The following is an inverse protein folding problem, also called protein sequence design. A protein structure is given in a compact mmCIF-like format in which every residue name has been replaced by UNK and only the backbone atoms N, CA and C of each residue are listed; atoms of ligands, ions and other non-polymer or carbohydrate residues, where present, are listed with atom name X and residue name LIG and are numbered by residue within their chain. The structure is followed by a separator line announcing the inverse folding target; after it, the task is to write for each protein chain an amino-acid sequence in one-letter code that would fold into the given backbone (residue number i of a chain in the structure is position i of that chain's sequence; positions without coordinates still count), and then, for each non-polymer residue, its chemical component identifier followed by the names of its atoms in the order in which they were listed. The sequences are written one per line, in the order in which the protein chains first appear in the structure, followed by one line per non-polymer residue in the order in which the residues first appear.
data_IF_656449440435
#
_entry.id   IF_656449440435
#
_cell.length_a   1.000
_cell.length_b   1.000
_cell.length_c   1.000
_cell.angle_alpha   90.00
_cell.angle_beta   90.00
_cell.angle_gamma   90.00
#
_symmetry.space_group_name_H-M   'P 1'
#
loop_
_entity.id
_entity.type
_entity.pdbx_description
1 polymer ?
#
# COMPACT_ATOMS: atom_id res chain seq x y z
N UNK A 1 -14.45 26.10 -12.43
CA UNK A 1 -13.25 26.42 -13.00
C UNK A 1 -12.13 25.87 -13.63
N UNK A 2 -11.54 25.54 -14.27
CA UNK A 2 -10.21 24.64 -15.43
C UNK A 2 -9.32 25.66 -15.49
N UNK A 3 -8.02 25.72 -15.17
CA UNK A 3 -6.40 26.09 -15.33
C UNK A 3 -6.00 25.06 -15.44
N UNK A 4 -4.87 25.57 -15.75
CA UNK A 4 -3.06 25.21 -15.92
C UNK A 4 -2.19 25.54 -15.09
N UNK A 5 -1.54 25.12 -14.03
CA UNK A 5 -0.90 25.47 -13.01
C UNK A 5 0.80 24.74 -13.35
N UNK A 6 1.87 25.22 -13.40
CA UNK A 6 3.16 24.09 -13.06
C UNK A 6 3.23 22.67 -13.96
N UNK A 7 2.31 22.56 -14.98
CA UNK A 7 2.22 21.43 -15.65
C UNK A 7 1.09 20.62 -14.94
N UNK A 8 0.55 21.16 -14.59
CA UNK A 8 -0.97 20.50 -13.67
C UNK A 8 -2.54 21.34 -14.72
N UNK A 9 -3.65 20.24 -14.71
CA UNK A 9 -4.62 20.51 -14.90
C UNK A 9 -5.02 20.54 -13.69
N UNK A 10 -5.48 21.68 -13.07
CA UNK A 10 -6.48 21.83 -12.48
C UNK A 10 -7.92 22.41 -12.34
N UNK A 11 -8.95 21.44 -11.38
CA UNK A 11 -10.28 21.89 -11.86
C UNK A 11 -10.45 22.03 -10.27
N UNK A 12 -11.37 23.47 -9.91
CA UNK A 12 -12.30 24.08 -8.88
C UNK A 12 -13.31 24.59 -9.12
N UNK A 13 -14.34 23.84 -8.03
CA UNK A 13 -15.63 24.24 -8.32
C UNK A 13 -15.84 24.12 -6.70
N UNK A 14 -16.35 24.84 -5.76
CA UNK A 14 -17.07 25.05 -4.98
C UNK A 14 -15.58 24.85 -3.59
N UNK A 15 -16.41 23.51 -2.91
CA UNK A 15 -14.89 22.96 -1.86
C UNK A 15 -14.03 21.91 -2.58
N UNK A 16 -14.95 22.02 -3.98
CA UNK A 16 -13.78 20.45 -4.44
C UNK A 16 -12.66 21.06 -5.27
N UNK A 17 -11.23 20.74 -5.00
CA UNK A 17 -10.23 20.47 -5.72
C UNK A 17 -9.58 19.80 -6.11
N UNK A 18 -9.19 19.22 -7.69
CA UNK A 18 -9.04 18.01 -7.97
C UNK A 18 -7.43 18.81 -8.87
N UNK A 19 -6.50 17.62 -9.02
CA UNK A 19 -5.22 18.17 -9.41
C UNK A 19 -4.88 16.98 -10.60
N UNK A 20 -4.85 16.78 -12.01
CA UNK A 20 -4.29 15.92 -12.78
C UNK A 20 -3.19 16.55 -13.14
N UNK A 21 -1.66 15.65 -12.89
CA UNK A 21 -0.30 15.91 -13.15
C UNK A 21 0.51 15.13 -13.52
N UNK A 22 1.20 15.20 -14.62
CA UNK A 22 2.20 13.91 -14.94
C UNK A 22 2.81 13.07 -13.96
N UNK A 23 3.07 11.93 -13.80
CA UNK A 23 3.97 11.55 -12.93
C UNK A 23 4.91 10.16 -13.13
N UNK A 24 5.65 10.07 -13.99
CA UNK A 24 6.32 9.63 -14.95
C UNK A 24 6.22 9.90 -16.10
N UNK A 25 6.55 8.98 -17.23
CA UNK A 25 6.74 8.63 -18.46
C UNK A 25 4.98 8.14 -18.74
N UNK A 26 3.97 8.66 -19.81
CA UNK A 26 2.54 8.05 -19.73
C UNK A 26 1.84 8.01 -18.74
N UNK A 27 2.30 8.72 -17.62
CA UNK A 27 1.11 8.51 -16.85
C UNK A 27 0.80 9.71 -15.80
N UNK A 28 0.04 9.51 -14.97
CA UNK A 28 -0.73 10.63 -14.12
C UNK A 28 -1.07 10.00 -13.03
N UNK A 29 -0.83 11.13 -11.72
CA UNK A 29 -0.99 11.22 -10.59
C UNK A 29 -2.37 12.09 -10.69
N UNK A 30 -3.61 11.36 -10.01
CA UNK A 30 -4.59 12.25 -9.62
C UNK A 30 -5.09 12.28 -7.77
N UNK A 31 -5.59 13.53 -8.07
CA UNK A 31 -5.57 14.14 -6.50
C UNK A 31 -6.98 14.88 -6.18
N UNK A 32 -7.49 14.80 -5.67
CA UNK A 32 -8.76 15.43 -5.05
C UNK A 32 -9.25 15.14 -3.57
N UNK A 33 -9.46 16.81 -3.20
CA UNK A 33 -9.85 17.06 -1.61
C UNK A 33 -10.36 18.12 -1.68
N UNK A 34 -11.44 17.80 -0.44
CA UNK A 34 -11.98 19.36 0.16
C UNK A 34 -11.60 20.07 1.17
N UNK A 35 -10.44 19.88 1.77
CA UNK A 35 -9.44 20.86 2.56
C UNK A 35 -8.86 22.40 1.39
N UNK A 36 -8.85 23.04 2.35
CA UNK A 36 -8.34 24.31 2.00
C UNK A 36 -7.44 24.35 0.94
N UNK A 37 -6.19 23.09 0.99
CA UNK A 37 -5.12 22.56 -0.29
C UNK A 37 -4.82 20.99 -0.03
N UNK A 38 -4.42 20.97 -0.98
CA UNK A 38 -4.31 19.57 -1.69
C UNK A 38 -2.87 19.42 -0.29
N UNK A 39 -3.30 18.16 -0.16
CA UNK A 39 -2.05 16.99 1.17
C UNK A 39 -0.63 17.14 0.17
N UNK A 40 0.51 17.18 0.84
CA UNK A 40 1.56 17.07 0.13
C UNK A 40 2.46 15.81 0.66
N UNK A 41 1.78 14.96 1.27
CA UNK A 41 2.29 13.57 1.28
C UNK A 41 2.29 12.52 -0.05
N UNK A 42 3.49 11.96 -0.33
CA UNK A 42 3.47 11.40 -1.06
C UNK A 42 3.46 10.22 -1.17
N UNK A 43 3.25 9.61 -0.34
CA UNK A 43 3.06 7.93 0.41
C UNK A 43 4.10 7.10 -0.73
N UNK A 44 3.68 5.93 -0.81
CA UNK A 44 4.24 5.08 -2.02
C UNK A 44 4.97 5.54 -3.12
N UNK A 45 4.59 6.93 -3.65
CA UNK A 45 5.12 7.62 -4.63
C UNK A 45 6.08 8.94 -3.79
N UNK A 46 6.97 8.42 -3.20
CA UNK A 46 8.24 8.67 -2.95
C UNK A 46 8.87 9.47 -4.09
N UNK A 47 9.60 8.46 -4.91
CA UNK A 47 10.31 8.64 -5.46
C UNK A 47 9.64 9.83 -6.98
N UNK A 48 10.41 10.72 -7.20
CA UNK A 48 9.69 11.79 -8.07
C UNK A 48 10.46 11.65 -9.75
N UNK A 49 9.99 10.49 -10.61
CA UNK A 49 10.35 10.54 -12.05
C UNK A 49 10.58 11.73 -12.84
N UNK A 50 11.53 11.46 -13.72
CA UNK A 50 11.47 12.41 -15.13
C UNK A 50 10.24 12.37 -15.38
N UNK A 51 9.12 13.98 -15.57
CA UNK A 51 8.23 13.96 -16.14
C UNK A 51 8.32 14.66 -17.87
N UNK A 52 7.97 14.06 -18.61
CA UNK A 52 7.46 15.21 -20.16
C UNK A 52 6.86 16.15 -19.64
N UNK A 53 6.86 17.20 -20.24
CA UNK A 53 6.26 18.70 -20.49
C UNK A 53 4.76 17.96 -21.11
N UNK A 54 3.86 18.07 -20.13
CA UNK A 54 2.79 17.86 -20.67
C UNK A 54 1.80 18.98 -21.65
N UNK A 55 0.89 18.44 -22.90
CA UNK A 55 0.06 19.09 -23.23
C UNK A 55 -1.18 19.59 -22.93
N UNK A 56 -1.30 20.29 -22.38
CA UNK A 56 -2.49 21.18 -22.07
C UNK A 56 -3.27 21.94 -23.05
N UNK A 57 -4.84 21.56 -22.96
CA UNK A 57 -5.09 22.33 -24.03
C UNK A 57 -6.55 22.62 -23.07
N UNK A 58 -7.29 24.01 -22.96
CA UNK A 58 -8.59 24.89 -22.19
C UNK A 58 -9.23 25.30 -23.26
N UNK A 59 -10.17 24.33 -23.80
CA UNK A 59 -11.11 25.54 -24.74
C UNK A 59 -11.97 25.93 -24.15
N UNK A 60 -12.48 27.03 -24.45
CA UNK A 60 -13.68 27.92 -23.58
C UNK A 60 -15.11 27.50 -24.01
N UNK A 61 -15.77 26.67 -22.79
CA UNK A 61 -17.13 25.92 -23.00
C UNK A 61 -16.90 24.33 -23.33
N UNK A 62 -15.66 24.10 -23.58
CA UNK A 62 -15.53 22.66 -23.87
C UNK A 62 -14.42 22.12 -22.40
N UNK A 63 -14.24 20.96 -22.35
CA UNK A 63 -13.15 19.49 -22.14
C UNK A 63 -12.36 20.13 -22.05
N UNK A 64 -11.68 20.10 -20.89
CA UNK A 64 -9.95 20.25 -20.95
C UNK A 64 -9.41 19.03 -20.98
N UNK A 65 -8.25 19.26 -21.98
CA UNK A 65 -7.05 17.87 -22.10
C UNK A 65 -5.89 18.54 -21.56
N UNK A 66 -5.10 17.25 -21.06
CA UNK A 66 -3.99 17.21 -20.25
C UNK A 66 -3.05 15.61 -21.17
N UNK A 67 -2.11 16.13 -21.76
CA UNK A 67 -1.80 14.48 -22.71
C UNK A 67 -0.57 14.23 -22.19
N UNK A 68 0.45 13.31 -21.46
CA UNK A 68 1.18 12.89 -21.21
C UNK A 68 1.67 11.61 -21.79
N UNK A 69 2.67 11.86 -23.15
CA UNK A 69 3.02 10.52 -23.98
C UNK A 69 2.11 9.56 -24.56
N UNK A 70 1.77 8.52 -24.14
CA UNK A 70 0.78 7.55 -24.20
C UNK A 70 -1.03 7.84 -23.53
N UNK A 71 -0.50 8.67 -22.64
CA UNK A 71 -1.97 8.77 -22.15
C UNK A 71 -2.53 10.55 -22.26
N UNK A 72 -3.72 10.18 -22.09
CA UNK A 72 -4.45 11.24 -21.95
C UNK A 72 -5.91 11.67 -21.10
N UNK A 73 -5.99 12.62 -20.62
CA UNK A 73 -7.09 12.96 -19.18
C UNK A 73 -7.76 13.55 -20.20
N UNK A 74 -9.21 13.83 -20.28
CA UNK A 74 -10.06 14.81 -20.25
C UNK A 74 -10.81 15.02 -18.81
N UNK A 75 -11.07 16.50 -18.99
CA UNK A 75 -11.73 16.63 -17.57
C UNK A 75 -12.79 17.66 -18.07
N UNK A 76 -14.38 17.10 -17.95
CA UNK A 76 -15.31 18.05 -18.11
C UNK A 76 -15.93 18.95 -17.42
N UNK A 77 -16.48 20.26 -18.22
CA UNK A 77 -16.88 21.38 -17.27
C UNK A 77 -17.22 21.32 -16.02
N UNK A 78 -17.59 20.11 -15.46
CA UNK A 78 -18.19 19.65 -14.18
C UNK A 78 -17.38 19.27 -13.59
N UNK A 79 -16.42 18.82 -14.12
CA UNK A 79 -14.86 18.09 -13.34
C UNK A 79 -14.95 16.58 -13.45
N UNK A 80 -16.19 15.66 -14.45
CA UNK A 80 -15.67 14.58 -15.03
C UNK A 80 -14.77 13.99 -15.52
N UNK A 81 -13.74 13.03 -15.00
CA UNK A 81 -12.58 12.66 -16.13
C UNK A 81 -12.98 11.32 -16.51
N UNK A 82 -12.09 11.43 -17.61
CA UNK A 82 -12.17 10.41 -18.34
C UNK A 82 -10.76 10.14 -19.43
N UNK A 83 -10.41 9.06 -19.17
CA UNK A 83 -8.77 8.89 -19.44
C UNK A 83 -8.72 7.75 -20.73
N UNK A 84 -7.45 8.42 -21.82
CA UNK A 84 -7.45 7.33 -22.91
C UNK A 84 -6.25 7.14 -23.20
N UNK A 85 -6.19 6.02 -24.10
CA UNK A 85 -4.50 6.01 -24.84
C UNK A 85 -4.10 6.31 -25.75
N UNK A 86 -3.41 6.63 -26.09
CA UNK A 86 -2.66 7.12 -27.19
C UNK A 86 -4.11 6.64 -28.72
N UNK A 87 -4.07 5.83 -28.88
CA UNK A 87 -4.79 5.11 -29.43
C UNK A 87 -6.78 5.79 -29.87
N UNK A 88 -6.97 6.65 -28.76
CA UNK A 88 -8.45 7.12 -28.59
C UNK A 88 -9.03 6.56 -27.74
N UNK A 89 -8.44 4.78 -27.13
CA UNK A 89 -9.49 3.80 -26.13
C UNK A 89 -9.75 4.64 -25.20
N UNK A 90 -10.66 4.78 -24.62
CA UNK A 90 -11.11 4.93 -23.48
C UNK A 90 -10.60 3.31 -22.19
N UNK A 91 -9.98 4.23 -21.21
CA UNK A 91 -8.65 3.35 -20.59
C UNK A 91 -9.88 3.28 -18.73
N UNK A 92 -10.01 4.44 -18.64
CA UNK A 92 -10.99 4.55 -17.37
C UNK A 92 -12.14 5.96 -17.48
N UNK A 93 -13.38 5.90 -16.97
CA UNK A 93 -13.83 7.42 -17.13
C UNK A 93 -14.58 6.86 -15.65
N UNK A 94 -14.86 8.07 -14.88
CA UNK A 94 -15.49 8.26 -14.06
C UNK A 94 -17.35 7.87 -13.74
N UNK A 95 -17.44 7.21 -12.80
CA UNK A 95 -18.58 6.36 -12.57
C UNK A 95 -19.73 7.75 -12.18
N UNK A 96 -20.38 8.71 -12.68
CA UNK A 96 -21.27 9.70 -12.08
C UNK A 96 -22.73 9.60 -12.40
N UNK A 97 -23.66 9.54 -11.67
CA UNK A 97 -25.34 9.55 -12.19
C UNK A 97 -25.52 10.68 -11.44
N UNK A 98 -25.80 11.89 -11.63
CA UNK A 98 -26.42 13.05 -11.13
C UNK A 98 -26.72 13.98 -11.92
N UNK A 99 -27.67 15.26 -11.70
CA UNK A 99 -27.66 15.93 -13.16
C UNK A 99 -27.15 17.40 -12.82
N UNK A 100 -25.50 17.66 -12.16
CA UNK A 100 -24.95 18.79 -12.52
C UNK A 100 -24.15 18.67 -14.03
N UNK A 101 -24.08 17.77 -14.70
CA UNK A 101 -24.23 17.98 -16.23
C UNK A 101 -25.40 17.34 -17.19
N UNK A 102 -26.18 18.45 -17.28
CA UNK A 102 -27.52 17.77 -18.51
C UNK A 102 -27.15 17.27 -19.64
N UNK A 103 -26.06 17.51 -20.37
CA UNK A 103 -25.53 17.28 -21.15
C UNK A 103 -24.88 16.01 -21.61
N UNK A 104 -24.33 15.22 -20.19
CA UNK A 104 -23.89 13.85 -20.33
C UNK A 104 -25.21 12.80 -20.32
N UNK A 105 -24.38 12.31 -21.65
CA UNK A 105 -25.35 10.50 -21.62
C UNK A 105 -26.34 10.12 -20.70
N UNK A 106 -24.80 9.94 -19.34
CA UNK A 106 -25.07 8.80 -17.93
C UNK A 106 -26.12 9.79 -16.67
N UNK A 107 -26.60 11.15 -17.27
CA UNK A 107 -27.37 12.33 -16.57
C UNK A 107 -28.29 11.39 -16.08
N UNK A 108 -28.24 11.69 -14.36
CA UNK A 108 -29.29 10.78 -13.51
C UNK A 108 -30.17 11.61 -12.57
N UNK A 109 -31.28 11.24 -12.13
CA UNK A 109 -31.73 11.59 -10.71
C UNK A 109 -30.85 10.59 -9.31
N UNK A 110 -29.96 10.41 -9.42
CA UNK A 110 -29.42 9.11 -8.48
C UNK A 110 -28.60 10.04 -7.61
N UNK A 111 -28.05 11.02 -8.10
CA UNK A 111 -27.26 11.88 -7.40
C UNK A 111 -25.80 11.37 -6.80
N UNK A 112 -25.34 10.16 -7.62
CA UNK A 112 -24.20 9.60 -7.10
C UNK A 112 -22.76 10.50 -7.89
N UNK A 113 -22.11 10.71 -6.93
CA UNK A 113 -20.64 11.31 -7.30
C UNK A 113 -20.09 10.22 -7.65
N UNK A 114 -19.10 10.75 -8.77
CA UNK A 114 -17.65 9.46 -8.67
C UNK A 114 -16.90 9.91 -8.00
N UNK A 115 -16.47 10.83 -7.07
CA UNK A 115 -15.63 10.96 -5.71
C UNK A 115 -16.24 11.24 -4.74
N UNK A 116 -17.08 10.85 -4.28
CA UNK A 116 -17.80 11.16 -3.20
C UNK A 116 -16.79 11.20 -1.50
N UNK A 117 -16.35 12.20 -1.33
CA UNK A 117 -15.79 12.58 -0.08
C UNK A 117 -16.87 13.12 1.12
N UNK A 118 -17.40 12.60 1.58
CA UNK A 118 -17.90 12.22 2.78
C UNK A 118 -17.67 12.95 3.70
N UNK A 119 -17.85 14.36 4.57
CA UNK A 119 -17.02 14.64 5.89
C UNK A 119 -17.56 13.84 7.59
N UNK A 120 -16.43 13.61 7.73
CA UNK A 120 -16.34 12.72 9.27
C UNK A 120 -16.47 13.64 10.00
N UNK A 121 -17.09 13.25 11.43
CA UNK A 121 -17.18 14.65 11.93
C UNK A 121 -15.76 14.38 12.78
N UNK A 122 -15.25 16.15 13.00
CA UNK A 122 -13.76 15.99 13.47
C UNK A 122 -12.52 15.85 12.27
N UNK A 123 -12.94 15.83 11.45
CA UNK A 123 -11.89 16.93 10.18
C UNK A 123 -11.74 15.95 8.92
N UNK A 124 -11.29 14.75 9.16
CA UNK A 124 -11.39 13.64 7.97
C UNK A 124 -12.39 13.11 6.94
N UNK A 125 -12.52 12.22 5.93
CA UNK A 125 -13.61 11.97 5.59
C UNK A 125 -13.38 10.31 4.77
N UNK A 126 -14.54 10.40 4.78
CA UNK A 126 -14.91 8.80 3.70
C UNK A 126 -14.90 9.47 2.48
N UNK A 127 -14.11 8.27 1.76
CA UNK A 127 -13.76 8.23 0.24
C UNK A 127 -14.59 7.09 -0.44
N UNK A 128 -15.02 7.84 -1.33
CA UNK A 128 -15.50 6.67 -2.19
C UNK A 128 -15.35 7.28 -4.14
N UNK A 129 -14.78 6.52 -4.75
CA UNK A 129 -14.19 6.76 -5.67
C UNK A 129 -14.30 5.62 -6.66
N UNK A 130 -14.97 5.92 -7.54
CA UNK A 130 -16.10 5.06 -8.77
C UNK A 130 -16.04 5.13 -10.32
N UNK A 131 -15.42 4.37 -10.81
CA UNK A 131 -15.32 4.44 -12.34
C UNK A 131 -16.74 3.02 -12.89
N UNK A 132 -16.59 3.51 -13.87
CA UNK A 132 -17.33 2.75 -14.99
C UNK A 132 -16.68 1.53 -15.45
N UNK A 133 -16.87 0.75 -15.20
CA UNK A 133 -16.70 -0.84 -16.10
C UNK A 133 -16.84 -1.15 -17.56
N UNK A 134 -15.63 -0.45 -18.27
CA UNK A 134 -15.87 -0.10 -19.42
C UNK A 134 -15.91 -1.22 -20.90
N UNK A 135 -15.86 -2.63 -19.79
CA UNK A 135 -16.32 -4.06 -20.82
C UNK A 135 -16.50 -5.11 -19.85
N UNK A 136 -17.42 -5.71 -20.50
CA UNK A 136 -17.01 -6.81 -19.38
C UNK A 136 -16.10 -8.40 -20.03
N UNK A 137 -15.48 -8.05 -20.54
CA UNK A 137 -14.22 -8.56 -20.91
C UNK A 137 -12.93 -8.24 -20.13
N UNK A 138 -13.17 -7.19 -19.59
CA UNK A 138 -11.91 -6.73 -19.13
C UNK A 138 -11.33 -7.10 -18.08
N UNK A 139 -10.10 -7.96 -18.01
CA UNK A 139 -9.47 -8.57 -16.90
C UNK A 139 -8.80 -7.66 -16.08
N UNK A 140 -8.47 -7.93 -14.68
CA UNK A 140 -7.95 -6.95 -13.85
C UNK A 140 -7.10 -7.94 -12.82
N UNK A 141 -5.71 -7.64 -12.63
CA UNK A 141 -4.60 -8.70 -11.83
C UNK A 141 -3.99 -7.55 -10.59
N UNK A 142 -2.63 -8.20 -9.84
CA UNK A 142 -2.72 -7.51 -9.33
C UNK A 142 -3.35 -7.56 -7.69
N UNK A 143 -3.15 -6.37 -7.11
CA UNK A 143 -3.97 -5.94 -5.88
C UNK A 143 -3.33 -6.32 -4.54
N UNK A 144 -1.90 -7.26 -4.55
CA UNK A 144 -1.46 -8.13 -3.60
C UNK A 144 -1.79 -9.40 -3.09
N UNK A 145 -1.92 -10.12 -2.42
CA UNK A 145 -1.95 -11.36 -1.59
C UNK A 145 -3.52 -11.70 -1.22
N UNK A 146 -4.46 -12.21 -2.11
CA UNK A 146 -5.57 -12.78 -0.85
C UNK A 146 -5.89 -14.53 -1.16
N UNK A 147 -6.25 -14.46 0.14
CA UNK A 147 -6.63 -16.50 0.12
C UNK A 147 -8.01 -16.80 -0.99
N UNK A 148 -8.11 -16.92 -2.05
CA UNK A 148 -8.92 -16.96 -3.06
C UNK A 148 -8.15 -17.92 -4.78
N UNK A 149 -8.83 -18.87 -5.22
CA UNK A 149 -8.52 -19.03 -6.57
C UNK A 149 -8.61 -18.26 -7.93
N UNK A 150 -8.82 -17.04 -7.48
CA UNK A 150 -9.07 -16.42 -8.48
C UNK A 150 -7.98 -15.39 -8.94
N UNK A 151 -6.98 -15.69 -10.19
CA UNK A 151 -6.29 -14.95 -10.83
C UNK A 151 -6.60 -13.23 -11.66
N UNK A 152 -7.84 -13.63 -11.95
CA UNK A 152 -8.49 -12.67 -12.73
C UNK A 152 -9.89 -11.91 -11.51
N UNK A 153 -9.47 -10.58 -11.53
CA UNK A 153 -10.18 -10.09 -9.82
C UNK A 153 -10.97 -9.00 -10.54
N UNK A 154 -11.80 -9.47 -11.92
CA UNK A 154 -13.12 -8.58 -12.01
C UNK A 154 -13.99 -9.55 -11.87
N UNK A 155 -15.13 -8.84 -11.11
CA UNK A 155 -16.19 -9.47 -10.40
C UNK A 155 -16.44 -9.53 -9.30
N UNK A 156 -14.54 -9.40 -8.05
CA UNK A 156 -14.51 -9.72 -6.82
C UNK A 156 -14.64 -8.23 -6.20
N UNK A 157 -14.36 -9.16 -5.28
CA UNK A 157 -14.40 -7.78 -3.71
C UNK A 157 -13.03 -7.53 -2.60
N UNK A 158 -12.25 -7.08 -2.61
CA UNK A 158 -11.53 -6.86 -2.03
C UNK A 158 -11.45 -5.78 -0.53
N UNK A 159 -10.89 -6.58 0.77
CA UNK A 159 -10.68 -5.75 1.46
C UNK A 159 -9.42 -5.26 1.22
N UNK A 160 -9.10 -3.99 1.49
CA UNK A 160 -7.87 -2.62 1.78
C UNK A 160 -7.44 -3.42 3.32
N UNK A 161 -6.88 -4.18 3.58
CA UNK A 161 -6.49 -4.21 4.79
C UNK A 161 -5.35 -5.46 5.04
N UNK A 162 -4.38 -5.55 6.21
CA UNK A 162 -3.85 -6.83 6.27
C UNK A 162 -3.98 -7.78 7.71
N UNK A 163 -4.52 -8.78 6.78
CA UNK A 163 -4.47 -9.81 8.02
C UNK A 163 -3.00 -10.84 7.47
N UNK A 164 -3.19 -11.94 8.97
CA UNK A 164 -2.51 -12.93 8.58
C UNK A 164 -2.64 -13.67 7.26
N UNK A 165 -2.27 -14.13 6.53
CA UNK A 165 -2.32 -14.36 4.91
C UNK A 165 -2.58 -13.82 4.03
N UNK A 166 -2.83 -12.19 4.06
CA UNK A 166 -3.51 -11.54 3.38
C UNK A 166 -2.99 -10.46 3.22
N UNK A 167 -2.06 -9.83 2.28
CA UNK A 167 -1.58 -8.49 1.92
C UNK A 167 -2.27 -7.71 1.22
N UNK A 168 -2.58 -5.97 0.97
CA UNK A 168 -3.15 -5.26 0.45
C UNK A 168 -1.95 -4.43 -0.16
N UNK A 169 -1.74 -4.77 -1.96
CA UNK A 169 -0.89 -3.90 -2.26
C UNK A 169 -1.88 -3.68 -3.94
N UNK A 170 -2.46 -2.41 -3.32
CA UNK A 170 -3.06 -2.26 -4.21
C UNK A 170 -2.73 -1.29 -5.70
N UNK A 171 -2.07 -2.39 -6.09
CA UNK A 171 -1.93 -1.71 -7.76
C UNK A 171 -2.71 -2.39 -8.77
N UNK A 172 -3.56 -2.21 -9.82
CA UNK A 172 -4.26 -3.24 -10.49
C UNK A 172 -3.99 -2.77 -11.71
N UNK A 173 -3.74 -4.39 -12.67
CA UNK A 173 -2.82 -4.23 -14.02
C UNK A 173 -4.51 -4.99 -14.69
N UNK A 174 -4.71 -4.18 -15.82
CA UNK A 174 -5.82 -4.42 -16.61
C UNK A 174 -5.28 -4.77 -18.19
N UNK A 175 -6.63 -5.34 -18.73
CA UNK A 175 -5.95 -5.77 -19.74
C UNK A 175 -6.03 -5.37 -21.12
N UNK A 176 -6.70 -3.92 -20.98
CA UNK A 176 -7.15 -2.73 -21.46
C UNK A 176 -6.18 -2.09 -21.70
N UNK A 177 -5.06 -2.24 -21.33
CA UNK A 177 -3.37 -1.93 -21.09
C UNK A 177 -3.12 -0.66 -20.71
N UNK A 178 -3.71 -0.86 -19.19
CA UNK A 178 -3.33 0.81 -18.11
C UNK A 178 -3.19 -0.39 -16.45
N UNK A 179 -2.06 0.67 -16.19
CA UNK A 179 -1.59 -0.03 -14.69
C UNK A 179 -2.97 1.09 -13.81
N UNK A 180 -3.13 1.04 -12.41
CA UNK A 180 -3.90 1.52 -11.73
C UNK A 180 -3.33 1.51 -9.81
N UNK A 181 -2.66 2.39 -9.65
CA UNK A 181 -1.91 2.28 -8.29
C UNK A 181 -2.95 2.85 -7.48
N UNK A 182 -3.68 2.29 -6.62
CA UNK A 182 -4.59 3.35 -4.76
C UNK A 182 -3.96 3.92 -4.49
N UNK A 183 -3.18 5.02 -4.15
CA UNK A 183 -2.11 5.53 -3.89
C UNK A 183 -2.43 6.00 -2.24
N UNK A 184 -3.16 5.41 -1.45
CA UNK A 184 -3.92 5.65 0.14
C UNK A 184 -3.91 4.22 1.10
N UNK A 185 -3.33 4.70 2.39
CA UNK A 185 -2.99 3.51 2.89
C UNK A 185 -4.17 2.63 3.87
N UNK A 186 -5.01 3.73 3.75
CA UNK A 186 -6.42 4.17 4.72
C UNK A 186 -7.16 2.51 4.99
N UNK A 187 -7.62 1.99 5.46
CA UNK A 187 -8.68 0.70 5.59
C UNK A 187 -9.75 0.89 4.89
N UNK A 188 -9.97 -0.05 4.10
CA UNK A 188 -11.53 0.08 3.18
C UNK A 188 -11.33 -1.18 2.08
N UNK A 189 -12.07 -1.20 0.65
CA UNK A 189 -12.72 -1.79 0.03
C UNK A 189 -12.40 -1.45 -1.75
N UNK A 190 -11.85 -2.19 -2.45
CA UNK A 190 -11.92 -2.10 -3.69
C UNK A 190 -12.77 -3.29 -3.94
N UNK A 191 -14.11 -3.13 -4.80
CA UNK A 191 -14.98 -3.58 -5.26
C UNK A 191 -14.39 -3.81 -7.04
N UNK A 192 -14.38 -4.50 -7.69
CA UNK A 192 -13.85 -4.57 -9.05
C UNK A 192 -15.00 -4.76 -10.39
N UNK A 193 -16.42 -4.40 -9.64
CA UNK A 193 -17.71 -5.25 -10.44
C UNK A 193 -17.40 -5.17 -11.60
N UNK A 194 -18.47 -5.91 -11.79
CA UNK A 194 -18.77 -5.60 -13.93
C UNK A 194 -19.22 -5.21 -14.53
N UNK A 195 -20.42 -4.08 -13.40
CA UNK A 195 -20.71 -2.54 -14.01
C UNK A 195 -20.11 -1.35 -13.56
N UNK A 196 -19.90 -1.79 -11.87
CA UNK A 196 -19.00 -0.20 -11.67
C UNK A 196 -17.96 -0.76 -10.97
N UNK A 197 -16.93 -0.26 -10.77
CA UNK A 197 -15.41 -0.21 -9.96
C UNK A 197 -15.31 0.72 -9.00
N UNK A 198 -15.51 0.38 -7.65
CA UNK A 198 -14.90 1.17 -6.71
C UNK A 198 -14.00 1.14 -5.34
N UNK A 199 -13.50 2.42 -5.48
CA UNK A 199 -12.21 2.17 -4.37
C UNK A 199 -12.60 3.13 -3.01
N UNK A 200 -12.99 2.43 -1.76
CA UNK A 200 -13.15 3.00 -1.05
C UNK A 200 -12.08 3.00 0.64
N UNK A 201 -11.94 4.58 0.87
CA UNK A 201 -11.55 4.59 2.11
C UNK A 201 -11.90 5.10 3.21
N UNK A 202 -11.77 4.65 4.16
CA UNK A 202 -12.85 4.76 5.50
C UNK A 202 -12.54 6.01 5.83
N UNK A 203 -11.62 6.40 6.44
CA UNK A 203 -10.93 7.73 6.66
C UNK A 203 -9.72 8.01 5.86
N UNK A 204 -9.61 9.38 5.08
CA UNK A 204 -8.29 9.93 4.48
C UNK A 204 -8.67 11.60 3.86
N UNK A 205 -7.45 11.91 3.79
CA UNK A 205 -8.11 13.48 3.49
C UNK A 205 -8.36 14.05 2.34
N UNK A 206 -7.50 12.90 1.54
CA UNK A 206 -8.10 13.14 -0.20
C UNK A 206 -8.15 11.74 -0.42
N UNK A 207 -8.28 11.95 -1.78
CA UNK A 207 -8.32 10.93 -2.65
C UNK A 207 -6.70 10.87 -3.66
N UNK A 208 -6.33 10.01 -3.87
CA UNK A 208 -5.16 10.31 -4.72
C UNK A 208 -4.61 8.74 -4.91
N UNK A 209 -4.75 8.53 -6.31
CA UNK A 209 -4.45 7.69 -7.57
C UNK A 209 -3.46 7.70 -8.45
N UNK A 210 -2.77 6.44 -8.77
CA UNK A 210 -1.49 6.80 -10.24
C UNK A 210 -2.31 6.04 -11.24
N UNK A 211 -1.92 6.23 -12.09
CA UNK A 211 -2.45 5.60 -13.32
C UNK A 211 -1.38 6.00 -14.47
N UNK A 212 -1.37 5.00 -15.34
CA UNK A 212 -0.11 4.38 -16.65
C UNK A 212 -0.77 3.74 -17.40
N UNK A 213 -0.35 4.36 -18.91
CA UNK A 213 -1.11 3.63 -20.18
C UNK A 213 0.29 3.12 -20.89
N UNK A 214 -0.01 2.30 -21.02
CA UNK A 214 1.11 1.43 -22.30
C UNK A 214 0.35 0.21 -22.80
N UNK A 215 1.52 -0.15 -23.89
CA UNK A 215 0.77 -1.16 -24.97
C UNK A 215 1.24 -2.61 -24.31
N UNK A 216 2.07 -2.98 -23.60
CA UNK A 216 2.54 -4.36 -23.27
C UNK A 216 2.33 -4.11 -21.05
N UNK A 217 2.02 -5.52 -20.66
CA UNK A 217 2.08 -5.69 -19.36
C UNK A 217 3.77 -5.01 -18.69
N UNK A 218 5.08 -5.22 -19.53
CA UNK A 218 6.03 -5.31 -19.08
C UNK A 218 6.03 -4.20 -18.73
N UNK A 219 5.68 -3.02 -19.80
CA UNK A 219 6.18 -1.51 -19.80
C UNK A 219 5.63 -0.81 -18.48
N UNK A 220 3.86 -1.59 -18.12
CA UNK A 220 3.55 -0.87 -17.23
C UNK A 220 3.83 -1.28 -15.82
N UNK A 221 4.44 -2.45 -15.55
CA UNK A 221 4.73 -2.55 -14.27
C UNK A 221 6.46 -2.40 -14.18
N UNK A 222 7.33 -2.00 -15.26
CA UNK A 222 8.25 -0.83 -15.16
C UNK A 222 8.00 0.24 -14.91
N UNK A 223 7.18 0.80 -15.20
CA UNK A 223 6.69 2.42 -15.24
C UNK A 223 5.95 2.11 -13.54
N UNK A 224 5.58 1.27 -12.92
CA UNK A 224 5.21 1.13 -11.25
C UNK A 224 6.53 0.76 -10.78
N UNK A 225 7.80 0.15 -11.08
CA UNK A 225 9.27 0.03 -10.03
C UNK A 225 9.64 1.49 -10.39
N UNK A 226 9.49 1.91 -10.99
CA UNK A 226 10.28 3.51 -10.93
C UNK A 226 9.73 4.26 -10.41
N UNK A 227 8.10 4.30 -10.20
CA UNK A 227 7.50 5.42 -9.06
C UNK A 227 7.63 4.09 -7.26
N UNK A 228 7.61 3.93 -7.62
CA UNK A 228 7.45 2.73 -6.01
C UNK A 228 9.13 2.19 -5.44
N UNK A 229 9.88 1.87 -6.67
CA UNK A 229 10.88 1.12 -5.90
C UNK A 229 11.31 -0.07 -7.14
N UNK A 230 12.72 -0.08 -7.36
CA UNK A 230 13.24 -1.31 -7.39
C UNK A 230 13.46 -2.08 -6.52
N UNK A 231 13.18 -3.66 -7.30
CA UNK A 231 13.73 -4.64 -6.03
C UNK A 231 15.25 -4.33 -6.36
N UNK A 232 16.11 -4.62 -5.12
CA UNK A 232 17.85 -4.99 -4.79
C UNK A 232 17.66 -6.42 -5.53
N UNK A 233 19.04 -6.60 -6.08
CA UNK A 233 19.68 -7.89 -6.36
C UNK A 233 19.27 -8.72 -5.47
N UNK A 234 18.67 -9.91 -5.42
CA UNK A 234 18.78 -11.00 -4.60
C UNK A 234 20.30 -11.64 -4.32
N UNK A 235 20.48 -11.98 -2.88
CA UNK A 235 21.75 -12.51 -2.75
C UNK A 235 21.57 -13.74 -3.24
N UNK A 236 23.02 -14.65 -3.74
CA UNK A 236 22.94 -16.01 -4.06
C UNK A 236 22.55 -17.06 -3.01
N UNK A 237 22.34 -16.78 -1.96
CA UNK A 237 21.94 -17.85 -0.79
C UNK A 237 20.45 -18.04 -1.05
N UNK A 238 19.86 -17.16 -0.99
CA UNK A 238 18.16 -17.13 -1.44
C UNK A 238 17.97 -17.24 -2.43
N UNK A 239 18.48 -17.97 -3.78
CA UNK A 239 18.37 -19.09 -4.98
C UNK A 239 18.28 -20.42 -4.25
N UNK A 240 19.46 -20.82 -3.10
CA UNK A 240 19.10 -22.01 -2.83
C UNK A 240 17.81 -22.80 -1.54
N UNK A 241 17.78 -23.73 -1.34
CA UNK A 241 17.12 -24.45 -0.69
C UNK A 241 16.67 -23.96 1.17
N UNK A 242 15.79 -23.27 0.81
CA UNK A 242 15.63 -22.97 2.37
C UNK A 242 14.79 -24.12 3.55
N UNK A 243 15.09 -24.59 4.41
CA UNK A 243 14.84 -25.52 5.33
C UNK A 243 13.98 -24.64 6.65
N UNK A 244 12.98 -25.00 6.90
CA UNK A 244 12.29 -24.24 7.98
C UNK A 244 11.13 -25.27 8.64
N UNK A 245 11.15 -25.60 9.88
CA UNK A 245 10.16 -26.18 10.50
C UNK A 245 9.77 -25.20 12.00
N UNK A 246 8.51 -25.46 12.11
CA UNK A 246 7.96 -24.88 13.26
C UNK A 246 8.40 -24.52 14.55
N UNK A 247 8.72 -25.77 14.88
CA UNK A 247 9.90 -26.51 15.92
C UNK A 247 10.33 -27.17 16.02
N UNK A 248 11.92 -27.45 16.24
CA UNK A 248 13.00 -28.61 15.91
C UNK A 248 13.60 -28.85 17.30
N UNK A 249 12.88 -29.60 18.01
CA UNK A 249 13.04 -29.73 19.17
C UNK A 249 14.56 -31.05 19.88
N UNK A 250 15.46 -30.87 20.79
CA UNK A 250 16.21 -31.65 21.08
C UNK A 250 17.55 -32.10 20.50
N UNK A 251 18.22 -32.53 21.77
CA UNK A 251 20.22 -32.32 20.77
C UNK A 251 20.53 -33.41 19.71
N UNK A 252 19.74 -33.82 19.05
CA UNK A 252 20.34 -35.08 17.79
C UNK A 252 19.76 -34.93 16.66
N UNK A 253 18.99 -34.17 16.59
CA UNK A 253 17.69 -33.84 15.11
C UNK A 253 17.86 -31.93 15.40
N UNK A 254 18.78 -31.36 14.75
CA UNK A 254 17.33 -29.76 13.91
C UNK A 254 17.06 -28.93 13.95
N UNK A 255 17.99 -28.54 15.09
CA UNK A 255 17.53 -27.08 16.07
C UNK A 255 16.41 -26.33 15.98
N UNK A 256 15.88 -25.99 16.85
CA UNK A 256 14.74 -25.41 17.22
C UNK A 256 14.48 -23.94 17.19
N UNK A 257 14.04 -23.19 16.39
CA UNK A 257 14.37 -21.25 16.16
C UNK A 257 13.09 -20.84 16.48
N UNK A 258 12.01 -21.70 17.19
CA UNK A 258 10.56 -20.82 17.60
C UNK A 258 10.42 -21.18 19.31
N UNK A 259 10.45 -19.92 19.96
CA UNK A 259 10.00 -20.18 21.60
C UNK A 259 9.01 -20.45 21.23
N UNK A 260 8.45 -21.89 22.09
CA UNK A 260 7.80 -21.99 22.91
C UNK A 260 7.88 -23.01 23.72
N UNK A 261 8.96 -23.22 24.91
CA UNK A 261 9.13 -23.94 26.02
C UNK A 261 7.84 -23.82 27.19
N UNK A 262 6.80 -24.61 26.86
CA UNK A 262 5.93 -24.81 28.76
C UNK A 262 7.53 -24.83 29.59
N UNK A 263 7.26 -24.33 30.40
CA UNK A 263 8.21 -24.37 31.43
C UNK A 263 8.95 -23.47 31.96
N UNK A 264 8.52 -22.07 32.73
CA UNK A 264 9.10 -21.18 33.00
C UNK A 264 10.50 -19.79 32.37
N UNK A 265 9.25 -19.07 32.00
CA UNK A 265 9.51 -17.73 31.83
C UNK A 265 8.78 -17.26 30.40
N UNK A 266 7.89 -16.22 30.57
CA UNK A 266 7.02 -15.47 30.09
C UNK A 266 7.38 -15.36 28.39
N UNK A 267 6.54 -16.01 27.44
CA UNK A 267 6.52 -15.19 25.92
C UNK A 267 7.17 -13.87 25.43
N UNK A 268 8.23 -13.79 24.22
CA UNK A 268 8.16 -13.67 23.01
C UNK A 268 7.72 -11.86 23.30
N UNK A 269 8.71 -11.63 23.96
CA UNK A 269 9.40 -9.91 24.07
C UNK A 269 10.35 -9.69 22.88
N UNK A 270 10.03 -8.81 21.99
CA UNK A 270 11.17 -8.65 21.03
C UNK A 270 12.65 -8.23 21.86
N UNK A 271 13.18 -9.05 21.88
CA UNK A 271 14.84 -9.47 22.88
C UNK A 271 14.70 -9.37 24.09
N UNK A 272 14.36 -10.76 25.15
CA UNK A 272 14.63 -10.87 26.00
C UNK A 272 14.77 -12.30 26.58
N UNK A 273 15.88 -12.66 26.30
CA UNK A 273 16.33 -13.63 27.06
C UNK A 273 18.21 -14.38 26.45
N UNK A 274 18.78 -13.96 27.48
CA UNK A 274 20.51 -14.09 27.52
C UNK A 274 20.72 -15.65 27.05
N UNK A 275 19.83 -16.71 27.73
CA UNK A 275 20.35 -17.98 27.21
C UNK A 275 19.68 -18.72 26.12
N UNK A 276 19.53 -17.91 25.10
CA UNK A 276 18.83 -18.22 23.45
C UNK A 276 19.38 -17.84 22.50
N UNK A 277 20.43 -16.77 22.85
CA UNK A 277 21.14 -16.50 21.62
C UNK A 277 22.05 -17.28 20.56
N UNK A 278 21.64 -17.55 19.82
CA UNK A 278 22.41 -19.02 18.56
C UNK A 278 23.93 -18.22 19.21
N UNK A 279 24.79 -19.75 19.65
CA UNK A 279 26.43 -19.36 20.32
C UNK A 279 27.14 -19.14 18.92
N UNK A 280 27.84 -17.92 18.43
CA UNK A 280 28.96 -17.95 17.97
C UNK A 280 29.25 -19.27 17.00
N UNK A 281 29.48 -20.31 17.88
CA UNK A 281 29.92 -21.22 17.41
C UNK A 281 29.07 -21.91 15.80
N UNK A 282 27.74 -22.11 16.43
CA UNK A 282 26.83 -22.42 15.63
C UNK A 282 26.52 -20.95 14.25
N UNK A 283 26.67 -20.27 14.29
CA UNK A 283 26.39 -19.53 13.36
C UNK A 283 27.62 -19.83 12.58
N UNK A 284 28.83 -20.35 12.89
CA UNK A 284 30.29 -20.89 12.35
C UNK A 284 30.23 -21.75 11.58
N UNK A 285 29.86 -22.98 12.64
CA UNK A 285 29.25 -24.49 11.84
C UNK A 285 28.48 -24.10 10.42
N UNK A 286 27.60 -23.43 10.64
CA UNK A 286 26.39 -23.26 9.45
C UNK A 286 27.52 -22.86 8.32
N UNK A 287 28.04 -21.77 8.81
CA UNK A 287 28.83 -20.89 7.43
C UNK A 287 29.85 -22.28 6.75
N UNK A 288 30.23 -22.59 7.61
CA UNK A 288 31.23 -24.02 6.58
C UNK A 288 30.76 -25.13 5.86
N UNK A 289 29.14 -25.22 6.68
CA UNK A 289 28.18 -25.91 5.74
C UNK A 289 28.01 -24.72 4.73
N UNK A 290 28.15 -23.82 4.22
CA UNK A 290 27.23 -23.17 3.54
C UNK A 290 26.33 -22.66 3.77
N UNK A 291 25.37 -22.61 4.89
CA UNK A 291 24.16 -22.39 5.23
C UNK A 291 24.00 -21.32 6.14
N UNK A 292 22.85 -20.17 5.66
CA UNK A 292 23.25 -19.20 6.12
C UNK A 292 21.70 -19.42 7.25
N UNK A 293 22.23 -18.64 8.40
CA UNK A 293 21.02 -18.54 9.67
C UNK A 293 19.83 -17.68 9.57
N UNK A 294 18.88 -17.83 9.72
CA UNK A 294 17.96 -16.85 9.39
C UNK A 294 16.82 -16.58 11.29
N UNK A 295 16.69 -15.92 11.72
CA UNK A 295 16.44 -15.53 12.71
C UNK A 295 14.78 -14.98 12.61
N UNK A 296 14.11 -15.27 13.42
CA UNK A 296 12.39 -14.63 13.57
C UNK A 296 12.35 -13.33 14.17
N UNK A 297 11.94 -12.60 13.91
CA UNK A 297 11.50 -11.29 14.70
C UNK A 297 10.42 -11.20 14.10
N UNK A 298 9.48 -10.85 15.97
CA UNK A 298 8.34 -10.47 16.29
C UNK A 298 8.11 -8.92 16.52
N UNK A 299 7.06 -8.48 15.76
CA UNK A 299 6.81 -6.94 16.41
C UNK A 299 6.24 -6.92 17.75
N UNK A 300 6.56 -7.98 18.65
CA UNK A 300 5.56 -7.74 19.70
C UNK A 300 6.49 -7.45 21.31
N UNK A 301 6.00 -6.40 21.55
CA UNK A 301 6.46 -5.98 23.53
C UNK A 301 5.75 -6.45 24.54
N UNK A 302 6.12 -7.30 25.21
CA UNK A 302 5.49 -7.98 26.25
C UNK A 302 5.30 -6.67 27.30
N UNK A 303 4.42 -6.77 27.87
CA UNK A 303 4.60 -5.40 29.25
C UNK A 303 5.51 -5.96 30.45
N UNK A 304 5.93 -7.49 30.64
CA UNK A 304 6.82 -7.77 31.56
C UNK A 304 8.40 -7.17 31.28
N UNK A 305 8.63 -7.31 29.73
CA UNK A 305 9.95 -7.14 29.51
C UNK A 305 10.78 -5.75 29.43
N UNK A 306 11.84 -5.94 29.76
CA UNK A 306 13.07 -4.89 30.16
C UNK A 306 12.53 -3.51 29.60
N UNK A 307 12.33 -3.52 27.60
CA UNK A 307 12.50 -3.02 26.59
C UNK A 307 11.26 -2.16 26.95
N UNK A 308 9.80 -2.57 27.59
CA UNK A 308 8.56 -1.77 27.75
C UNK A 308 8.71 -0.73 27.91
N UNK A 309 8.57 -0.49 29.53
CA UNK A 309 8.90 1.07 30.30
C UNK A 309 9.51 1.79 29.42
N UNK A 310 10.77 1.49 28.66
CA UNK A 310 11.64 2.56 27.97
C UNK A 310 10.70 3.24 26.66
N UNK A 311 10.30 1.83 25.94
CA UNK A 311 9.40 1.92 24.70
C UNK A 311 8.12 2.96 24.97
N UNK A 312 8.03 2.58 26.69
CA UNK A 312 6.32 3.10 26.56
C UNK A 312 6.88 4.79 26.99
N UNK A 313 7.89 5.08 27.46
CA UNK A 313 7.54 6.68 28.38
C UNK A 313 8.60 6.93 26.64
N UNK A 314 9.12 6.55 25.56
CA UNK A 314 9.52 7.38 24.47
C UNK A 314 8.38 7.02 23.50
N UNK A 315 7.26 6.27 23.45
CA UNK A 315 5.86 6.84 22.66
C UNK A 315 6.52 5.76 21.40
N UNK A 316 7.32 5.13 21.55
CA UNK A 316 7.35 4.11 20.19
C UNK A 316 6.70 2.34 20.14
N UNK A 317 5.62 2.29 21.23
CA UNK A 317 4.53 1.38 21.19
C UNK A 317 3.33 1.86 20.39
N UNK A 318 2.45 1.49 19.66
CA UNK A 318 1.22 1.10 19.46
C UNK A 318 0.06 1.97 20.11
N UNK A 319 -0.76 2.61 20.26
CA UNK A 319 -1.99 3.34 20.84
C UNK A 319 -3.07 2.33 20.67
N UNK A 320 -4.16 2.73 21.46
CA UNK A 320 -5.42 1.93 21.59
C UNK A 320 -7.02 2.76 21.79
N UNK A 321 -7.58 2.94 20.97
CA UNK A 321 -8.46 4.15 21.21
C UNK A 321 -9.15 3.96 22.31
N UNK A 322 -9.59 2.82 22.57
CA UNK A 322 -9.81 2.63 24.05
C UNK A 322 -9.46 0.98 24.70
N UNK A 323 -9.85 1.12 25.89
CA UNK A 323 -9.30 0.09 26.61
C UNK A 323 -8.34 0.02 27.34
N UNK A 324 -7.74 -1.55 27.59
CA UNK A 324 -6.17 -1.60 28.20
C UNK A 324 -5.17 -1.57 27.00
N UNK A 325 -3.97 -1.53 27.17
CA UNK A 325 -2.82 -1.18 25.96
C UNK A 325 -2.70 -2.52 25.92
N UNK A 326 -2.88 -3.75 25.54
CA UNK A 326 -3.12 -4.72 24.52
C UNK A 326 -3.19 -5.35 23.73
N UNK A 327 -2.35 -5.26 22.78
CA UNK A 327 -2.57 -5.81 21.49
C UNK A 327 -3.36 -7.35 21.32
N UNK A 328 -2.29 -8.20 21.51
CA UNK A 328 -2.35 -9.59 21.71
C UNK A 328 -2.01 -10.00 23.20
N UNK A 329 -2.66 -11.03 22.99
CA UNK A 329 -2.61 -12.50 24.48
C UNK A 329 -2.38 -13.78 23.69
N UNK A 330 -0.53 -14.01 23.88
CA UNK A 330 0.18 -14.93 23.38
C UNK A 330 1.12 -15.16 24.99
N UNK A 331 0.76 -16.05 25.69
CA UNK A 331 1.56 -16.68 26.92
C UNK A 331 2.23 -14.84 27.21
N UNK A 332 1.56 -13.90 27.41
CA UNK A 332 1.83 -12.62 28.16
C UNK A 332 0.35 -11.60 27.45
N UNK A 333 0.60 -10.34 28.02
CA UNK A 333 0.03 -9.14 27.63
C UNK A 333 1.53 -8.80 26.96
N UNK A 334 0.62 -8.64 25.61
CA UNK A 334 1.40 -8.15 24.50
C UNK A 334 0.95 -6.66 23.79
N UNK A 335 1.67 -5.68 23.23
CA UNK A 335 1.69 -4.71 22.20
C UNK A 335 2.74 -4.37 21.29
N UNK A 336 2.46 -3.95 20.56
CA UNK A 336 3.20 -4.02 19.54
C UNK A 336 3.84 -2.57 18.97
N UNK A 337 5.59 -2.73 18.42
CA UNK A 337 5.94 -1.67 18.18
C UNK A 337 5.12 -1.02 17.18
N UNK A 338 5.21 0.98 16.96
CA UNK A 338 4.52 1.52 15.73
C UNK A 338 6.14 1.65 14.86
N UNK A 339 5.59 0.67 13.85
CA UNK A 339 6.41 0.53 12.55
C UNK A 339 6.08 1.90 12.02
N UNK A 340 5.00 2.61 12.00
CA UNK A 340 5.09 4.08 11.58
C UNK A 340 6.00 4.94 11.72
N UNK A 341 6.74 5.12 12.96
CA UNK A 341 7.50 5.68 13.72
C UNK A 341 9.17 5.44 13.71
N UNK A 342 9.42 6.61 13.11
CA UNK A 342 10.96 6.40 12.61
C UNK A 342 11.74 5.89 13.85
N UNK A 343 11.72 6.77 15.06
CA UNK A 343 12.56 6.53 16.06
C UNK A 343 12.19 4.77 16.71
N UNK A 344 11.19 4.34 16.36
CA UNK A 344 10.72 3.38 17.09
C UNK A 344 11.36 1.77 15.95
N UNK A 345 11.02 2.09 15.15
CA UNK A 345 12.23 1.85 13.58
C UNK A 345 13.82 1.15 14.08
N UNK A 346 14.19 2.32 14.43
CA UNK A 346 15.65 2.74 14.55
C UNK A 346 15.77 1.60 16.30
N UNK A 347 15.04 1.64 17.15
CA UNK A 347 15.12 1.44 18.57
C UNK A 347 15.24 -0.22 17.87
N UNK A 348 14.13 -0.59 17.34
CA UNK A 348 14.02 -2.13 16.76
C UNK A 348 15.56 -2.74 16.22
N UNK A 349 15.49 -1.89 15.65
CA UNK A 349 16.54 -2.39 14.46
C UNK A 349 18.44 -2.39 15.59
N UNK A 350 18.12 -1.07 16.37
CA UNK A 350 19.71 -1.42 16.99
C UNK A 350 19.92 -2.04 18.25
N UNK A 351 18.58 -3.00 18.16
CA UNK A 351 18.44 -4.23 19.03
C UNK A 351 18.50 -5.21 18.61
N UNK A 352 17.73 -5.44 17.44
CA UNK A 352 18.03 -6.68 16.50
C UNK A 352 19.66 -6.73 16.17
N UNK A 353 20.29 -5.51 15.20
CA UNK A 353 21.65 -5.33 14.66
C UNK A 353 22.15 -5.94 15.80
N UNK A 354 22.59 -5.55 17.38
CA UNK A 354 23.07 -5.97 18.40
C UNK A 354 22.99 -7.57 18.58
N UNK A 355 22.09 -7.90 18.50
CA UNK A 355 21.69 -9.47 19.05
C UNK A 355 22.11 -10.59 17.63
N UNK A 356 21.89 -9.69 16.49
CA UNK A 356 21.85 -10.71 15.47
C UNK A 356 22.95 -10.74 14.20
N UNK A 357 22.75 -9.05 13.82
CA UNK A 357 23.73 -8.59 12.87
C UNK A 357 24.84 -8.59 13.02
N UNK A 358 25.07 -8.23 14.17
CA UNK A 358 26.92 -8.06 14.79
C UNK A 358 27.50 -9.58 15.65
N UNK A 359 26.77 -10.72 15.10
CA UNK A 359 26.74 -11.63 15.25
C UNK A 359 26.71 -12.83 13.82
N UNK A 360 27.13 -11.80 13.10
CA UNK A 360 27.35 -12.21 11.86
C UNK A 360 25.22 -13.15 10.99
N UNK A 361 24.57 -12.93 11.85
CA UNK A 361 23.11 -13.72 11.29
C UNK A 361 22.59 -12.51 10.72
N UNK A 362 22.76 -12.51 9.24
CA UNK A 362 22.31 -11.71 8.16
C UNK A 362 20.91 -11.28 7.40
N UNK A 363 20.01 -12.78 8.31
CA UNK A 363 19.02 -12.97 7.75
C UNK A 363 17.80 -12.51 8.27
N UNK A 364 16.56 -12.16 8.61
CA UNK A 364 15.61 -11.64 9.55
C UNK A 364 14.42 -12.22 8.72
N UNK A 365 13.87 -12.93 9.42
CA UNK A 365 12.30 -13.38 9.29
C UNK A 365 11.40 -12.40 9.77
N UNK A 366 11.13 -11.29 9.35
CA UNK A 366 9.98 -10.36 9.91
C UNK A 366 8.77 -11.02 10.19
N UNK A 367 8.16 -12.08 10.29
CA UNK A 367 7.14 -12.39 11.16
C UNK A 367 6.19 -11.36 11.97
N UNK A 368 4.92 -11.58 11.70
CA UNK A 368 3.45 -11.00 11.73
C UNK A 368 3.73 -9.73 11.82
N UNK A 369 3.80 -9.30 10.28
CA UNK A 369 3.92 -7.88 9.90
C UNK A 369 2.74 -7.54 9.33
N UNK A 370 1.17 -7.56 9.48
CA UNK A 370 0.37 -6.95 9.41
C UNK A 370 -0.11 -5.62 9.65
N UNK A 371 -0.23 -5.71 11.55
CA UNK A 371 0.61 -6.98 12.56
C UNK A 371 -0.68 -7.14 13.13
N UNK A 372 -0.75 -8.58 13.41
CA UNK A 372 -2.35 -9.73 13.81
C UNK A 372 -3.05 -9.30 14.61
#
# INVERSE_FOLDING_TARGET
MLYSEENKLIFRFDDHLLWIQPWGENAFRVRATKLASMPLDDRVLSIKPATLTPITKIPLGQEAVITNGKITAAVSQRGKITIYNSKGTKLLEEYARNRQDLLDPKCSALEIEARALWPILGGDCNLNMRFESLGPQEKVFGMGQYQQPHLNLKGTDLELAHRNSQASVPFALSSRGYGFLWNNPAIGRAALGTKVMSFEAYWTRALDYWVVASDTPAEIEEAYAWVTGYVPMMPEYGLGSGSANSAIGSRSSCWRLFANTGGEMGSGSLIQNSGRIPEHAMVKELDELKVKLMVSIWPTVENASENYPEMLERGLLIRHDRGVRVAMQCDGNITRFDATNPAAREYVWHKAKKNHYDKEIQVSWLDEAEPE
#
